data_IF_572942187568
#
_entry.id   IF_572942187568
#
_cell.length_a   1.000
_cell.length_b   1.000
_cell.length_c   1.000
_cell.angle_alpha   90.00
_cell.angle_beta   90.00
_cell.angle_gamma   90.00
#
_symmetry.space_group_name_H-M   'P 1'
#
loop_
_entity.id
_entity.type
_entity.pdbx_description
1 polymer ?
#
# COMPACT_ATOMS: atom_id res chain seq x y z
N UNK A 1 -17.29 -24.64 -34.99
CA UNK A 1 -16.84 -23.42 -34.18
C UNK A 1 -15.28 -23.02 -33.74
N UNK A 2 -14.39 -23.76 -33.76
CA UNK A 2 -12.77 -23.91 -33.14
C UNK A 2 -12.40 -23.60 -34.42
N UNK A 3 -12.98 -24.04 -35.48
CA UNK A 3 -11.99 -23.98 -37.31
C UNK A 3 -12.07 -22.49 -37.63
N UNK A 4 -12.80 -21.91 -37.17
CA UNK A 4 -13.30 -20.49 -37.79
C UNK A 4 -12.58 -18.98 -36.98
N UNK A 5 -11.83 -19.77 -35.53
CA UNK A 5 -11.64 -18.30 -35.08
C UNK A 5 -12.58 -17.75 -34.57
N UNK A 6 -13.98 -17.85 -34.17
CA UNK A 6 -15.03 -16.90 -34.40
C UNK A 6 -14.58 -16.57 -32.28
N UNK A 7 -14.08 -15.06 -31.86
CA UNK A 7 -14.37 -14.72 -30.36
C UNK A 7 -15.62 -13.98 -30.58
N UNK A 8 -15.03 -13.74 -29.03
CA UNK A 8 -16.80 -13.33 -28.70
C UNK A 8 -16.28 -11.48 -28.76
N UNK A 9 -15.68 -11.12 -29.68
CA UNK A 9 -15.30 -9.63 -30.05
C UNK A 9 -15.92 -9.64 -31.48
N UNK A 10 -15.59 -10.85 -32.17
CA UNK A 10 -15.63 -10.60 -33.77
C UNK A 10 -17.36 -10.91 -33.70
N UNK A 11 -17.85 -11.81 -32.93
CA UNK A 11 -19.20 -12.18 -32.81
C UNK A 11 -20.27 -11.14 -32.83
N UNK A 12 -19.66 -10.25 -31.63
CA UNK A 12 -20.17 -8.53 -31.29
C UNK A 12 -20.41 -8.08 -32.37
N UNK A 13 -18.99 -8.14 -33.52
CA UNK A 13 -19.26 -6.93 -34.78
C UNK A 13 -19.97 -7.82 -36.40
N UNK A 14 -20.02 -9.16 -35.70
CA UNK A 14 -21.13 -9.15 -37.07
C UNK A 14 -22.49 -8.79 -36.81
N UNK A 15 -22.93 -8.77 -38.10
CA UNK A 15 -24.02 -8.21 -38.54
C UNK A 15 -25.14 -10.06 -38.10
N UNK A 16 -26.47 -9.48 -37.64
CA UNK A 16 -27.59 -10.51 -37.77
C UNK A 16 -27.53 -11.59 -38.77
N UNK A 17 -27.84 -10.99 -40.08
CA UNK A 17 -27.37 -11.84 -41.96
C UNK A 17 -25.85 -12.04 -41.61
N UNK A 18 -24.77 -11.80 -41.33
CA UNK A 18 -23.80 -12.73 -41.20
C UNK A 18 -23.82 -13.93 -40.84
N UNK A 19 -24.42 -14.05 -39.50
CA UNK A 19 -24.89 -15.30 -38.27
C UNK A 19 -25.99 -15.73 -39.10
N UNK A 20 -26.49 -15.44 -40.34
CA UNK A 20 -27.54 -16.77 -40.85
C UNK A 20 -26.75 -18.20 -41.32
N UNK A 21 -25.04 -17.81 -41.22
CA UNK A 21 -24.16 -18.76 -42.12
C UNK A 21 -23.98 -19.77 -41.17
N UNK A 22 -23.97 -19.62 -40.33
CA UNK A 22 -23.41 -20.52 -39.37
C UNK A 22 -24.65 -20.92 -38.13
N UNK A 23 -25.88 -19.94 -38.39
CA UNK A 23 -27.09 -20.42 -37.01
C UNK A 23 -28.96 -19.77 -38.03
N UNK A 24 -28.73 -20.86 -38.35
CA UNK A 24 -30.14 -20.45 -39.58
C UNK A 24 -31.26 -19.85 -38.96
N UNK A 25 -30.98 -20.58 -37.70
CA UNK A 25 -32.82 -19.77 -36.58
C UNK A 25 -32.58 -18.60 -36.03
N UNK A 26 -33.50 -17.96 -36.51
CA UNK A 26 -33.54 -16.49 -36.17
C UNK A 26 -33.33 -16.07 -34.33
N UNK A 27 -34.00 -17.10 -33.82
CA UNK A 27 -33.95 -16.91 -31.74
C UNK A 27 -32.63 -17.54 -31.61
N UNK A 28 -31.64 -18.38 -32.04
CA UNK A 28 -30.30 -18.81 -31.76
C UNK A 28 -29.65 -17.21 -31.88
N UNK A 29 -29.72 -16.82 -32.88
CA UNK A 29 -28.90 -15.66 -33.09
C UNK A 29 -28.98 -14.43 -32.36
N UNK A 30 -30.73 -14.13 -31.55
CA UNK A 30 -30.95 -13.25 -31.09
C UNK A 30 -30.12 -13.40 -29.54
N UNK A 31 -30.83 -15.01 -29.42
CA UNK A 31 -29.98 -15.09 -28.15
C UNK A 31 -28.47 -14.77 -27.70
N UNK A 32 -27.63 -16.02 -28.94
CA UNK A 32 -26.55 -15.87 -28.71
C UNK A 32 -25.80 -14.39 -28.73
N UNK A 33 -26.38 -12.93 -29.41
CA UNK A 33 -26.06 -11.51 -28.84
C UNK A 33 -25.93 -11.47 -27.90
N UNK A 34 -27.17 -11.76 -27.56
CA UNK A 34 -27.64 -11.07 -25.86
C UNK A 34 -26.63 -11.56 -24.77
N UNK A 35 -26.11 -12.51 -25.06
CA UNK A 35 -25.62 -14.06 -24.35
C UNK A 35 -23.92 -13.05 -24.27
N UNK A 36 -23.52 -12.90 -25.61
CA UNK A 36 -22.19 -12.00 -25.79
C UNK A 36 -22.33 -10.87 -25.22
N UNK A 37 -23.23 -10.01 -25.19
CA UNK A 37 -22.94 -8.68 -25.01
C UNK A 37 -23.21 -8.85 -23.26
N UNK A 38 -24.19 -9.93 -22.69
CA UNK A 38 -23.62 -9.85 -21.45
C UNK A 38 -22.50 -10.18 -20.82
N UNK A 39 -21.78 -10.84 -21.57
CA UNK A 39 -20.13 -11.70 -21.01
C UNK A 39 -19.37 -10.45 -21.33
N UNK A 40 -19.41 -9.64 -22.53
CA UNK A 40 -18.64 -8.54 -22.48
C UNK A 40 -18.48 -7.52 -21.79
N UNK A 41 -19.83 -7.23 -20.94
CA UNK A 41 -20.18 -6.23 -20.01
C UNK A 41 -19.67 -6.95 -18.45
N UNK A 42 -19.68 -7.73 -17.98
CA UNK A 42 -18.85 -8.81 -16.93
C UNK A 42 -17.98 -8.74 -17.27
N UNK A 43 -16.73 -9.05 -18.41
CA UNK A 43 -15.09 -8.71 -18.86
C UNK A 43 -15.14 -7.40 -18.41
N UNK A 44 -15.58 -6.58 -18.49
CA UNK A 44 -15.46 -5.04 -19.00
C UNK A 44 -15.52 -4.58 -16.86
N UNK A 45 -16.57 -5.38 -16.34
CA UNK A 45 -16.84 -4.67 -15.28
C UNK A 45 -15.53 -5.01 -13.93
N UNK A 46 -15.34 -6.25 -14.11
CA UNK A 46 -14.50 -7.12 -13.65
C UNK A 46 -12.88 -6.72 -13.63
N UNK A 47 -12.49 -6.12 -15.02
CA UNK A 47 -11.45 -5.50 -15.39
C UNK A 47 -11.38 -4.23 -15.03
N UNK A 48 -12.21 -3.42 -14.93
CA UNK A 48 -12.67 -1.72 -14.62
C UNK A 48 -12.53 -2.06 -12.72
N UNK A 49 -13.18 -2.63 -12.23
CA UNK A 49 -12.95 -3.06 -10.50
C UNK A 49 -11.44 -3.25 -10.12
N UNK A 50 -10.92 -3.92 -11.03
CA UNK A 50 -9.62 -4.27 -11.06
C UNK A 50 -8.34 -3.10 -11.37
N UNK A 51 -8.51 -2.17 -12.08
CA UNK A 51 -7.87 -1.22 -12.30
C UNK A 51 -8.30 0.01 -11.57
N UNK A 52 -9.22 -0.16 -10.85
CA UNK A 52 -9.95 1.06 -10.12
C UNK A 52 -9.64 0.84 -8.74
N UNK A 53 -9.14 -0.77 -8.55
CA UNK A 53 -8.29 -1.33 -6.74
C UNK A 53 -7.21 -0.51 -6.89
N UNK A 54 -6.59 -0.50 -8.05
CA UNK A 54 -5.00 -0.72 -8.19
C UNK A 54 -5.04 1.31 -8.55
N UNK A 55 -5.87 1.49 -8.94
CA UNK A 55 -5.71 3.74 -9.57
C UNK A 55 -6.05 3.45 -7.77
N UNK A 56 -6.79 3.46 -6.96
CA UNK A 56 -7.13 3.61 -5.46
C UNK A 56 -5.57 3.39 -4.53
N UNK A 57 -5.10 2.49 -4.63
CA UNK A 57 -3.95 1.88 -3.92
C UNK A 57 -2.95 3.20 -4.50
N UNK A 58 -2.51 3.06 -5.53
CA UNK A 58 -1.42 4.13 -5.82
C UNK A 58 -1.46 5.46 -5.81
N UNK A 59 -3.05 5.75 -5.42
CA UNK A 59 -3.07 7.60 -5.05
C UNK A 59 -2.86 7.78 -3.54
N UNK A 60 -3.34 6.41 -3.21
CA UNK A 60 -3.18 6.15 -1.54
C UNK A 60 -1.76 6.23 -1.22
N UNK A 61 -1.16 5.58 -1.93
CA UNK A 61 0.61 5.06 -1.72
C UNK A 61 1.36 6.49 -1.84
N UNK A 62 0.80 7.19 -3.36
CA UNK A 62 1.18 8.48 -3.52
C UNK A 62 0.69 9.79 -2.02
N UNK A 63 -0.10 9.58 -2.12
CA UNK A 63 -0.90 10.35 -0.31
C UNK A 63 0.36 10.40 0.71
N UNK A 64 0.72 8.63 0.67
CA UNK A 64 1.72 8.51 2.04
C UNK A 64 3.01 8.90 2.13
N UNK A 65 3.32 8.51 0.93
CA UNK A 65 4.68 9.21 0.49
C UNK A 65 5.10 10.49 -0.06
N UNK A 66 3.56 11.58 0.43
CA UNK A 66 3.79 12.99 -0.02
C UNK A 66 4.27 13.35 -1.61
N UNK A 67 4.51 12.86 -2.55
CA UNK A 67 4.24 12.80 -3.90
C UNK A 67 3.42 13.45 -3.92
N UNK A 68 2.37 13.30 -4.12
CA UNK A 68 1.09 14.09 -4.36
C UNK A 68 0.84 15.33 -3.44
N UNK A 69 1.48 16.59 -3.85
CA UNK A 69 0.88 17.93 -3.73
C UNK A 69 -0.56 17.93 -3.64
N UNK A 70 -1.30 17.26 -3.26
CA UNK A 70 -2.49 18.25 -3.08
C UNK A 70 -2.16 20.03 -3.06
N UNK A 71 -2.26 20.65 -4.22
CA UNK A 71 -2.89 21.86 -4.68
C UNK A 71 -4.09 22.14 -3.87
N UNK A 72 -4.23 22.77 -2.63
CA UNK A 72 -5.16 23.60 -2.25
C UNK A 72 -5.12 24.57 -3.04
N UNK A 73 -6.37 24.44 -4.13
CA UNK A 73 -6.63 25.95 -4.63
C UNK A 73 -8.27 26.19 -3.67
N UNK A 74 -7.61 27.27 -3.32
CA UNK A 74 -9.10 28.69 -3.17
C UNK A 74 -8.02 29.57 -2.70
N UNK A 75 -7.87 30.24 -4.25
CA UNK A 75 -8.24 31.84 -4.41
C UNK A 75 -8.07 32.64 -3.16
N UNK A 76 -6.78 33.65 -3.28
CA UNK A 76 -7.20 35.37 -3.67
C UNK A 76 -5.42 35.72 -4.14
N UNK A 77 -5.78 36.15 -5.23
CA UNK A 77 -4.62 37.31 -6.03
C UNK A 77 -3.93 37.52 -6.42
N UNK A 78 -2.54 37.40 -7.18
CA UNK A 78 -1.36 37.38 -7.47
C UNK A 78 -0.35 38.67 -7.18
N UNK A 79 0.88 38.58 -6.36
CA UNK A 79 2.26 38.90 -6.91
C UNK A 79 3.55 38.59 -6.23
N UNK A 80 4.56 38.11 -6.83
CA UNK A 80 5.73 38.86 -6.45
C UNK A 80 6.47 37.43 -5.92
N UNK A 81 7.22 36.90 -6.87
CA UNK A 81 8.00 36.02 -6.35
C UNK A 81 9.27 36.58 -4.97
N UNK A 82 9.52 36.01 -4.17
CA UNK A 82 10.56 36.52 -3.05
C UNK A 82 10.99 34.82 -2.38
N UNK A 83 12.16 34.16 -2.70
CA UNK A 83 12.96 33.89 -2.01
C UNK A 83 13.47 34.16 -0.57
N UNK A 84 12.73 33.57 0.26
CA UNK A 84 13.07 33.61 1.66
C UNK A 84 12.78 32.13 2.81
N UNK A 85 13.52 31.87 3.66
CA UNK A 85 14.05 31.06 4.23
C UNK A 85 12.46 31.15 5.39
N UNK A 86 12.02 30.14 5.76
CA UNK A 86 10.89 30.12 6.40
C UNK A 86 11.36 29.60 7.92
N UNK A 87 11.38 30.52 8.80
CA UNK A 87 11.57 30.50 10.25
C UNK A 87 10.62 29.58 11.49
N UNK A 88 11.21 29.22 12.30
CA UNK A 88 10.65 28.21 12.93
C UNK A 88 9.25 27.80 13.66
N UNK A 89 8.80 29.09 13.49
CA UNK A 89 7.43 28.66 14.68
C UNK A 89 6.48 28.70 13.57
N UNK A 90 5.99 28.25 12.25
CA UNK A 90 4.68 28.12 11.38
C UNK A 90 4.95 26.21 11.40
N UNK A 91 5.86 25.11 12.14
CA UNK A 91 5.66 24.27 12.00
C UNK A 91 4.95 23.35 12.91
N UNK A 92 3.61 24.04 13.50
CA UNK A 92 2.68 23.31 14.43
C UNK A 92 1.73 22.36 13.06
N UNK A 93 1.78 21.36 13.15
CA UNK A 93 0.46 20.16 12.91
C UNK A 93 0.87 20.13 11.44
N UNK A 94 1.55 19.68 10.63
CA UNK A 94 1.51 18.80 9.33
C UNK A 94 1.70 17.38 9.45
N UNK A 95 0.35 16.71 9.70
CA UNK A 95 0.16 15.30 10.01
C UNK A 95 1.53 14.39 9.67
N UNK A 96 2.25 13.62 10.28
CA UNK A 96 3.35 12.91 10.13
C UNK A 96 3.33 11.89 8.58
N UNK A 97 3.16 12.84 7.32
CA UNK A 97 3.73 11.63 6.11
C UNK A 97 5.36 10.98 6.38
N UNK A 98 5.13 9.48 6.48
CA UNK A 98 6.20 8.05 6.41
C UNK A 98 6.96 8.90 5.20
N UNK A 99 6.45 9.99 4.64
CA UNK A 99 7.86 10.45 3.23
C UNK A 99 9.04 10.93 3.21
N UNK A 100 9.14 11.14 4.69
CA UNK A 100 10.75 11.95 4.60
C UNK A 100 11.35 11.65 5.95
N UNK A 101 11.28 11.24 7.29
CA UNK A 101 12.10 11.08 7.59
C UNK A 101 12.33 9.31 7.47
N UNK A 102 13.79 9.42 6.73
CA UNK A 102 14.50 8.04 6.90
C UNK A 102 14.20 7.21 8.62
N UNK A 103 14.34 6.08 8.15
CA UNK A 103 14.38 5.28 9.59
C UNK A 103 15.05 5.86 10.90
N UNK A 104 14.43 6.29 12.01
CA UNK A 104 14.77 7.26 12.83
C UNK A 104 15.83 6.62 13.76
N UNK A 105 15.23 5.29 13.99
CA UNK A 105 15.60 4.23 14.58
C UNK A 105 17.04 3.82 14.16
N UNK A 106 17.31 4.02 12.78
CA UNK A 106 18.49 3.53 12.04
C UNK A 106 19.70 4.42 12.27
N UNK A 107 19.69 5.62 13.08
CA UNK A 107 20.35 6.71 13.43
C UNK A 107 20.67 6.80 14.52
N UNK A 108 19.82 6.23 15.34
CA UNK A 108 19.80 6.00 17.11
C UNK A 108 21.13 5.85 17.24
N UNK A 109 22.17 6.32 17.79
CA UNK A 109 23.56 5.61 18.44
C UNK A 109 23.40 4.86 19.65
N UNK A 110 21.86 5.10 20.61
CA UNK A 110 21.44 3.92 21.24
C UNK A 110 20.40 2.86 20.76
N UNK A 111 20.75 1.45 21.66
CA UNK A 111 19.08 0.88 22.00
C UNK A 111 18.87 0.41 23.09
N UNK A 112 17.81 0.20 23.44
CA UNK A 112 17.25 -0.59 24.96
C UNK A 112 17.29 -1.52 24.10
N UNK A 113 17.71 -2.55 25.73
CA UNK A 113 18.18 -4.02 26.10
C UNK A 113 16.99 -4.43 26.80
N UNK A 114 16.08 -5.37 26.83
CA UNK A 114 15.76 -5.73 27.93
C UNK A 114 16.30 -6.65 28.54
N UNK A 115 16.52 -6.87 29.68
CA UNK A 115 17.72 -7.93 30.41
C UNK A 115 16.44 -8.94 31.30
N UNK A 116 16.69 -9.97 31.69
CA UNK A 116 15.64 -10.91 32.74
C UNK A 116 16.57 -11.92 32.98
N UNK A 117 15.71 -12.45 34.23
CA UNK A 117 15.96 -13.80 34.75
C UNK A 117 15.65 -15.32 33.92
N UNK A 118 15.82 -15.70 32.90
CA UNK A 118 15.78 -17.27 32.61
C UNK A 118 16.01 -18.64 33.79
N UNK A 119 15.17 -19.36 33.98
CA UNK A 119 14.79 -20.30 34.62
C UNK A 119 14.35 -21.17 34.20
N UNK A 120 14.55 -22.53 33.77
CA UNK A 120 14.21 -23.52 33.21
C UNK A 120 13.85 -23.23 31.80
N UNK A 121 14.13 -22.54 30.87
CA UNK A 121 13.62 -21.87 29.50
C UNK A 121 12.31 -20.99 30.06
N UNK A 122 12.59 -20.39 31.43
CA UNK A 122 11.29 -19.99 31.25
C UNK A 122 11.47 -18.51 32.33
N UNK A 123 10.86 -17.07 31.64
CA UNK A 123 11.21 -15.97 31.84
C UNK A 123 10.81 -15.94 33.48
N UNK A 124 11.26 -15.84 34.60
CA UNK A 124 11.02 -15.53 35.70
C UNK A 124 10.05 -13.63 36.09
N UNK A 125 8.78 -14.08 36.89
CA UNK A 125 8.32 -13.15 36.76
C UNK A 125 8.78 -11.99 37.79
N UNK A 126 8.43 -11.41 37.93
CA UNK A 126 8.37 -10.00 38.78
C UNK A 126 7.91 -10.53 40.62
N UNK A 127 6.59 -11.41 40.14
CA UNK A 127 5.83 -11.81 41.59
C UNK A 127 7.35 -12.68 42.38
N UNK A 128 8.37 -12.78 41.65
CA UNK A 128 9.23 -14.30 41.93
C UNK A 128 10.62 -13.70 42.29
N UNK A 129 10.37 -12.04 42.93
CA UNK A 129 12.12 -11.78 42.66
C UNK A 129 12.81 -11.54 40.97
N UNK A 130 11.37 -12.12 39.99
CA UNK A 130 11.97 -12.02 38.52
C UNK A 130 11.75 -11.09 37.84
N UNK A 131 11.76 -10.55 36.56
CA UNK A 131 11.33 -9.67 35.82
C UNK A 131 12.26 -9.06 34.80
N UNK A 132 11.89 -8.19 33.73
CA UNK A 132 12.94 -7.84 33.20
C UNK A 132 13.18 -6.29 33.86
N UNK A 133 14.35 -5.95 33.66
CA UNK A 133 15.00 -4.60 33.77
C UNK A 133 15.46 -4.15 31.73
N UNK A 134 15.18 -2.71 32.15
CA UNK A 134 15.57 -1.69 30.66
C UNK A 134 17.29 -1.53 30.95
N UNK A 135 17.95 -1.59 29.91
CA UNK A 135 19.17 -1.04 30.06
C UNK A 135 19.68 -0.41 28.69
N UNK A 136 20.12 0.97 28.69
CA UNK A 136 20.52 1.88 27.29
C UNK A 136 22.16 1.47 27.04
N UNK A 137 22.11 1.25 25.88
CA UNK A 137 23.57 0.71 25.21
C UNK A 137 23.90 1.24 23.86
N UNK A 138 25.11 1.72 23.37
CA UNK A 138 25.41 2.26 22.33
C UNK A 138 25.10 0.58 21.10
N UNK A 139 24.80 1.41 20.42
CA UNK A 139 24.34 0.13 19.24
C UNK A 139 25.36 -0.57 18.57
N UNK A 140 26.48 -0.51 18.28
CA UNK A 140 27.70 -1.09 18.17
C UNK A 140 28.37 -1.82 19.51
N UNK A 141 27.59 -1.72 20.43
CA UNK A 141 28.40 -2.84 21.48
C UNK A 141 28.01 -4.05 21.70
N UNK A 142 28.93 -5.12 21.73
CA UNK A 142 28.97 -6.24 21.95
C UNK A 142 28.12 -7.17 23.20
N UNK A 143 28.42 -8.37 22.61
CA UNK A 143 27.98 -9.30 23.92
C UNK A 143 28.70 -8.92 25.39
N UNK A 144 29.14 -9.01 25.11
CA UNK A 144 30.61 -9.02 26.47
C UNK A 144 30.28 -7.60 27.27
N UNK A 145 30.10 -6.60 26.68
CA UNK A 145 29.64 -5.33 27.21
C UNK A 145 28.43 -5.25 27.61
N UNK A 146 27.59 -6.29 26.91
CA UNK A 146 25.88 -6.17 27.52
C UNK A 146 25.88 -7.28 28.46
N UNK A 147 26.81 -8.03 28.92
CA UNK A 147 27.24 -8.98 30.12
C UNK A 147 27.57 -8.26 31.25
N UNK A 148 28.68 -7.87 30.84
CA UNK A 148 29.16 -6.32 32.35
C UNK A 148 27.94 -5.57 32.37
N UNK A 149 27.36 -5.24 31.55
CA UNK A 149 26.71 -3.89 32.33
C UNK A 149 25.82 -5.10 33.16
N UNK A 150 25.35 -6.04 32.99
CA UNK A 150 24.27 -7.20 33.66
C UNK A 150 24.58 -7.61 34.87
N UNK A 151 26.31 -7.87 35.30
CA UNK A 151 26.48 -7.99 36.72
C UNK A 151 27.14 -7.35 37.44
N UNK A 152 26.91 -5.94 36.91
CA UNK A 152 27.16 -4.28 37.84
C UNK A 152 26.43 -4.20 39.28
N UNK A 153 24.84 -4.82 39.38
CA UNK A 153 24.28 -4.74 40.14
C UNK A 153 23.94 -6.18 40.76
#
# INVERSE_FOLDING_TARGET
MEEEKLDLTVISCMSVDDLVQILPKLGDRIALKLFVDEEIKKKQESQYQGKERKTKLIQSLCAKLGIVKTRHCHDTAPAEFQDKCISESSLKWRKRTMARHCNINAFKESRKVELGWIHNEKQVRTAKGGGTRKIELPRNSRKEEVLDKAKTH
#
